data_IF_292465220504
#
_entry.id   IF_292465220504
#
_cell.length_a   1.000
_cell.length_b   1.000
_cell.length_c   1.000
_cell.angle_alpha   90.00
_cell.angle_beta   90.00
_cell.angle_gamma   90.00
#
_symmetry.space_group_name_H-M   'P 1'
#
loop_
_entity.id
_entity.type
_entity.pdbx_description
1 polymer ?
#
# COMPACT_ATOMS: atom_id res chain seq x y z
N UNK A 1 0.00 -22.02 -4.19
CA UNK A 1 -1.21 -21.00 -4.32
C UNK A 1 -0.79 -19.90 -3.10
N UNK A 2 -0.73 -18.24 -3.26
CA UNK A 2 -0.60 -17.34 -2.39
C UNK A 2 -0.06 -17.73 -1.44
N UNK A 3 -0.74 -18.47 -0.60
CA UNK A 3 -1.26 -18.60 0.49
C UNK A 3 0.07 -19.80 1.36
N UNK A 4 0.25 -21.13 0.02
CA UNK A 4 1.72 -21.63 0.45
C UNK A 4 2.96 -20.58 0.69
N UNK A 5 3.06 -19.51 -0.59
CA UNK A 5 4.38 -19.45 -0.60
C UNK A 5 4.69 -18.30 0.84
N UNK A 6 3.55 -17.61 0.76
CA UNK A 6 3.52 -16.74 1.86
C UNK A 6 3.96 -17.50 3.52
N UNK A 7 3.49 -18.84 3.64
CA UNK A 7 3.60 -19.15 4.62
C UNK A 7 2.58 -19.75 5.45
N UNK A 8 1.33 -19.09 5.26
CA UNK A 8 -0.05 -19.29 5.47
C UNK A 8 -0.15 -20.68 5.94
N UNK A 9 -0.02 -21.55 4.83
CA UNK A 9 0.03 -22.62 5.34
C UNK A 9 0.70 -24.22 5.94
N UNK A 10 2.03 -23.12 5.79
CA UNK A 10 2.97 -24.21 7.28
C UNK A 10 2.71 -23.31 8.38
N UNK A 11 2.25 -22.30 8.70
CA UNK A 11 1.82 -21.85 9.74
C UNK A 11 0.57 -22.50 10.56
N UNK A 12 -0.15 -23.08 9.75
CA UNK A 12 -2.05 -23.69 9.90
C UNK A 12 -2.74 -22.84 9.39
N UNK A 13 -2.39 -21.52 8.74
CA UNK A 13 -3.63 -21.34 8.27
C UNK A 13 -3.97 -21.56 7.15
N UNK A 14 -4.69 -22.51 6.81
CA UNK A 14 -5.07 -23.32 5.39
C UNK A 14 -6.28 -22.92 5.04
N UNK A 15 -7.35 -21.90 5.80
CA UNK A 15 -8.80 -21.26 4.70
C UNK A 15 -8.40 -19.61 4.63
N UNK A 16 -9.24 -19.53 3.59
CA UNK A 16 -9.49 -17.75 3.55
C UNK A 16 -10.10 -17.51 4.83
N UNK A 17 -11.00 -17.63 5.69
CA UNK A 17 -11.10 -17.19 6.79
C UNK A 17 -9.99 -16.99 8.10
N UNK A 18 -9.33 -18.49 7.97
CA UNK A 18 -8.15 -18.64 9.37
C UNK A 18 -6.93 -17.18 8.80
N UNK A 19 -6.96 -17.07 7.70
CA UNK A 19 -5.98 -16.02 7.14
C UNK A 19 -6.73 -14.51 7.79
N UNK A 20 -7.92 -14.43 7.05
CA UNK A 20 -8.50 -13.46 7.64
C UNK A 20 -8.69 -12.88 8.79
N UNK A 21 -8.94 -13.47 9.72
CA UNK A 21 -9.14 -13.66 10.89
C UNK A 21 -6.84 -13.28 11.55
N UNK A 22 -6.45 -13.50 11.40
CA UNK A 22 -4.55 -13.99 11.65
C UNK A 22 -4.31 -12.47 11.44
N UNK A 23 -5.20 -11.79 10.19
CA UNK A 23 -4.57 -10.55 9.93
C UNK A 23 -5.06 -9.81 10.50
N UNK A 24 -6.40 -9.40 10.87
CA UNK A 24 -7.06 -8.54 11.11
C UNK A 24 -6.57 -8.67 12.46
N UNK A 25 -6.61 -9.82 13.42
CA UNK A 25 -5.84 -9.60 14.98
C UNK A 25 -4.67 -8.99 14.43
N UNK A 26 -3.79 -9.65 14.18
CA UNK A 26 -2.42 -8.86 13.88
C UNK A 26 -2.37 -7.36 13.78
N UNK A 27 -3.15 -6.77 12.47
CA UNK A 27 -3.09 -5.31 12.40
C UNK A 27 -3.71 -4.65 13.50
N UNK A 28 -4.19 -5.07 14.16
CA UNK A 28 -5.15 -4.43 15.60
C UNK A 28 -4.45 -5.20 16.60
N UNK A 29 -3.78 -5.73 16.84
CA UNK A 29 -2.57 -6.17 18.00
C UNK A 29 -1.37 -5.51 18.23
N UNK A 30 -1.15 -5.08 16.95
CA UNK A 30 0.71 -4.99 17.22
C UNK A 30 0.96 -4.12 17.48
N UNK A 31 0.18 -3.24 18.03
CA UNK A 31 0.42 -2.01 19.34
C UNK A 31 1.51 -2.39 20.17
N UNK A 32 2.58 -1.63 19.80
CA UNK A 32 3.69 -2.04 20.98
C UNK A 32 2.87 -1.87 22.53
N UNK A 33 3.14 -2.81 23.12
CA UNK A 33 3.32 -2.96 24.57
C UNK A 33 4.27 -2.11 25.50
N UNK A 34 5.15 -1.62 25.02
CA UNK A 34 5.82 -0.62 25.47
C UNK A 34 5.31 0.62 24.50
N UNK A 35 5.03 1.90 25.69
CA UNK A 35 4.82 3.35 25.54
C UNK A 35 5.77 3.94 24.50
N UNK A 36 7.23 3.25 24.68
CA UNK A 36 8.14 4.17 24.06
C UNK A 36 8.23 3.55 22.72
N UNK A 37 7.48 3.35 22.15
CA UNK A 37 7.57 2.38 20.64
C UNK A 37 5.69 3.28 20.12
N UNK A 38 6.38 3.77 19.00
CA UNK A 38 5.16 3.86 18.21
C UNK A 38 4.73 3.07 17.14
N UNK A 39 4.05 2.06 16.14
CA UNK A 39 3.97 1.76 15.20
C UNK A 39 2.42 1.63 14.79
N UNK A 40 3.12 2.04 13.61
CA UNK A 40 1.76 2.71 12.34
C UNK A 40 1.81 1.80 11.34
N UNK A 41 0.85 0.58 11.16
CA UNK A 41 0.27 0.25 9.89
C UNK A 41 -0.64 1.11 9.36
N UNK A 42 -0.65 1.37 7.50
CA UNK A 42 -1.33 2.42 6.76
C UNK A 42 -1.33 0.99 5.86
N UNK A 43 -2.85 0.85 5.10
CA UNK A 43 -2.90 0.16 4.04
C UNK A 43 -4.16 0.82 3.23
N UNK A 44 -3.69 0.83 2.31
CA UNK A 44 -4.37 1.77 1.16
C UNK A 44 -4.23 0.85 -0.35
N UNK A 45 -5.70 1.26 -0.91
CA UNK A 45 -5.77 0.47 -2.66
C UNK A 45 -6.39 1.42 -3.07
N UNK A 46 -5.97 2.03 -4.37
CA UNK A 46 -6.39 2.76 -5.04
C UNK A 46 -6.76 1.85 -6.53
N UNK A 47 -8.01 2.30 -7.26
CA UNK A 47 -8.45 1.14 -8.62
C UNK A 47 -9.04 2.38 -9.39
N UNK A 48 -8.79 2.39 -10.47
CA UNK A 48 -9.34 3.16 -12.07
C UNK A 48 -10.73 3.35 -11.21
N UNK A 49 -11.24 4.72 -11.83
CA UNK A 49 -12.47 4.96 -11.83
C UNK A 49 -13.50 3.84 -13.14
N UNK A 50 -12.52 3.46 -13.87
CA UNK A 50 -13.50 2.76 -14.87
C UNK A 50 -13.71 0.94 -14.49
N UNK A 51 -12.71 0.91 -13.40
CA UNK A 51 -12.66 -1.10 -13.01
C UNK A 51 -13.44 -0.80 -11.89
N UNK A 52 -14.64 -1.95 -12.06
CA UNK A 52 -15.78 -2.38 -11.40
C UNK A 52 -15.29 -3.13 -9.95
N UNK A 53 -15.29 -2.64 -8.90
CA UNK A 53 -14.66 -3.57 -7.71
C UNK A 53 -16.06 -3.96 -6.95
N UNK A 54 -16.21 -5.26 -6.71
CA UNK A 54 -17.42 -5.80 -5.80
C UNK A 54 -17.38 -5.34 -4.68
N UNK A 55 -18.73 -4.90 -4.45
CA UNK A 55 -19.00 -4.56 -2.71
C UNK A 55 -18.33 -5.63 -1.51
N UNK A 56 -18.05 -7.12 -1.99
CA UNK A 56 -17.82 -7.81 -1.04
C UNK A 56 -16.00 -7.63 -0.78
N UNK A 57 -15.21 -7.28 -1.95
CA UNK A 57 -13.57 -7.15 -1.82
C UNK A 57 -13.80 -5.74 -1.53
N UNK A 58 -14.78 -4.64 -1.55
CA UNK A 58 -14.58 -3.47 -0.78
C UNK A 58 -14.31 -3.57 0.51
N UNK A 59 -15.57 -4.72 1.33
CA UNK A 59 -15.33 -4.78 2.34
C UNK A 59 -14.35 -5.61 3.36
N UNK A 60 -13.90 -6.18 2.23
CA UNK A 60 -12.71 -7.34 2.81
C UNK A 60 -11.79 -6.57 3.07
N UNK A 61 -11.68 -5.22 2.43
CA UNK A 61 -10.10 -4.63 2.46
C UNK A 61 -10.47 -3.39 3.26
N UNK A 62 -11.58 -3.37 3.83
CA UNK A 62 -11.93 -2.19 5.44
C UNK A 62 -11.57 -3.03 6.33
N UNK A 63 -12.34 -4.16 6.28
CA UNK A 63 -12.58 -4.62 7.66
C UNK A 63 -11.66 -5.58 7.88
N UNK A 64 -10.69 -5.70 6.77
CA UNK A 64 -9.78 -6.96 7.21
C UNK A 64 -8.56 -6.48 7.70
N UNK A 65 -8.12 -5.41 6.73
CA UNK A 65 -6.74 -5.22 6.33
C UNK A 65 -6.74 -3.74 6.53
N UNK A 66 -8.20 -3.00 7.19
CA UNK A 66 -8.31 -1.63 7.38
C UNK A 66 -7.27 -0.76 6.35
N UNK A 67 -7.40 -1.41 5.17
CA UNK A 67 -6.89 -0.52 4.16
C UNK A 67 -8.13 0.59 3.56
N UNK A 68 -7.40 1.98 3.15
CA UNK A 68 -8.28 2.87 2.58
C UNK A 68 -8.56 2.73 1.19
N UNK A 69 -9.80 2.26 0.92
CA UNK A 69 -10.18 2.11 -0.78
C UNK A 69 -10.59 3.61 -1.27
N UNK A 70 -9.82 3.76 -2.63
CA UNK A 70 -10.07 5.14 -2.86
C UNK A 70 -10.16 4.90 -4.47
N UNK A 71 -11.20 5.37 -5.07
CA UNK A 71 -11.22 5.32 -6.92
C UNK A 71 -10.27 6.55 -7.41
N UNK A 72 -10.08 6.35 -8.33
CA UNK A 72 -8.97 7.24 -9.10
C UNK A 72 -8.81 6.95 -10.78
N UNK A 73 -8.84 8.57 -11.33
CA UNK A 73 -9.00 8.36 -12.68
C UNK A 73 -7.19 8.41 -13.10
N UNK A 74 -6.48 7.39 -13.36
CA UNK A 74 -4.90 6.94 -13.73
C UNK A 74 -4.83 7.53 -15.27
N UNK A 75 -6.10 8.01 -15.66
CA UNK A 75 -6.08 8.23 -17.62
C UNK A 75 -5.44 10.08 -17.36
N UNK A 76 -6.63 10.75 -16.86
CA UNK A 76 -6.70 11.99 -16.78
C UNK A 76 -6.15 12.60 -15.36
N UNK A 77 -5.83 11.88 -14.06
CA UNK A 77 -5.50 12.63 -13.04
C UNK A 77 -4.32 12.12 -12.57
N UNK A 78 -3.41 11.28 -13.72
CA UNK A 78 -1.91 10.51 -13.06
C UNK A 78 -1.03 11.21 -12.16
N UNK A 79 -0.11 12.81 -12.46
CA UNK A 79 0.42 13.26 -11.90
C UNK A 79 -0.22 14.05 -10.63
N UNK A 80 -1.61 14.39 -10.46
CA UNK A 80 -2.55 14.18 -8.70
C UNK A 80 -2.32 13.10 -8.09
N UNK A 81 -2.74 11.90 -8.46
CA UNK A 81 -2.70 10.31 -8.02
C UNK A 81 -1.64 10.11 -7.68
N UNK A 82 -0.54 10.77 -8.17
CA UNK A 82 1.30 10.40 -8.03
C UNK A 82 1.22 11.29 -6.80
N UNK A 83 1.15 12.71 -7.28
CA UNK A 83 1.76 13.30 -5.85
C UNK A 83 0.64 12.85 -4.53
N UNK A 84 -0.56 12.90 -5.05
CA UNK A 84 -1.47 12.46 -3.33
C UNK A 84 -0.98 11.10 -2.77
N UNK A 85 -0.40 9.91 -3.53
CA UNK A 85 0.03 8.62 -2.90
C UNK A 85 1.59 8.98 -2.02
N UNK A 86 2.40 9.66 -2.85
CA UNK A 86 3.50 10.20 -2.20
C UNK A 86 3.28 10.92 -0.97
N UNK A 87 2.42 12.20 -1.04
CA UNK A 87 1.69 12.86 0.12
C UNK A 87 1.81 11.99 1.00
N UNK A 88 0.63 10.83 1.35
CA UNK A 88 0.24 9.94 1.91
C UNK A 88 0.97 9.16 2.38
N UNK A 89 2.09 8.60 1.81
CA UNK A 89 3.36 7.61 2.47
C UNK A 89 4.18 8.44 3.37
N UNK A 90 4.55 9.59 2.59
CA UNK A 90 5.54 10.56 3.59
C UNK A 90 4.41 11.34 4.91
N UNK A 91 3.22 11.12 4.89
CA UNK A 91 2.40 11.96 5.94
C UNK A 91 2.51 10.59 7.12
N UNK A 92 2.31 9.48 6.73
CA UNK A 92 2.67 8.04 7.50
C UNK A 92 4.42 8.15 8.11
N UNK A 93 5.33 8.57 7.56
CA UNK A 93 6.39 8.78 8.15
C UNK A 93 6.70 10.37 9.03
N UNK A 94 5.81 10.74 9.14
CA UNK A 94 6.10 12.03 10.36
C UNK A 94 6.16 12.18 11.76
N UNK A 95 7.67 11.88 11.77
CA UNK A 95 9.07 11.76 12.43
C UNK A 95 10.33 12.33 12.01
N UNK A 96 10.85 11.65 10.76
CA UNK A 96 12.42 11.60 10.54
C UNK A 96 12.22 12.77 9.13
N UNK A 97 13.17 13.72 9.38
CA UNK A 97 13.75 14.74 8.50
C UNK A 97 13.45 14.57 7.13
N UNK A 98 13.32 14.65 6.15
CA UNK A 98 13.41 14.80 5.05
C UNK A 98 12.10 15.52 4.18
N UNK A 99 10.77 16.29 4.14
CA UNK A 99 10.29 16.17 2.95
C UNK A 99 10.85 16.32 1.97
N UNK A 100 12.02 16.80 1.87
CA UNK A 100 12.43 17.12 0.13
C UNK A 100 12.87 15.99 0.01
N UNK A 101 13.04 14.84 0.53
CA UNK A 101 13.83 13.40 -0.19
C UNK A 101 12.75 12.29 -0.69
N UNK A 102 11.68 12.48 0.14
CA UNK A 102 10.03 11.76 0.02
C UNK A 102 10.08 11.72 -1.48
N UNK A 103 9.51 13.31 -1.93
CA UNK A 103 9.49 13.84 -2.92
C UNK A 103 10.34 13.12 -4.14
N UNK A 104 11.84 12.58 -4.32
CA UNK A 104 12.18 12.19 -4.96
C UNK A 104 12.84 10.37 -5.37
N UNK A 105 12.50 9.53 -4.32
CA UNK A 105 12.78 8.40 -4.51
C UNK A 105 11.57 7.67 -4.84
N UNK A 106 10.01 7.99 -5.79
CA UNK A 106 9.74 7.25 -6.46
C UNK A 106 9.81 7.56 -7.64
N UNK A 107 10.28 8.82 -7.60
CA UNK A 107 10.61 10.20 -9.32
C UNK A 107 11.64 9.34 -9.69
N UNK A 108 12.50 9.08 -8.59
CA UNK A 108 13.99 8.65 -9.31
C UNK A 108 14.45 7.52 -10.41
N UNK A 109 12.95 6.53 -10.57
CA UNK A 109 13.00 5.29 -11.08
C UNK A 109 12.50 5.60 -12.47
N UNK A 110 12.08 6.44 -13.07
CA UNK A 110 10.91 6.82 -14.23
C UNK A 110 12.18 7.34 -14.97
N UNK A 111 12.97 8.26 -14.70
CA UNK A 111 14.33 9.23 -15.32
C UNK A 111 15.43 8.01 -15.62
N UNK A 112 15.20 6.94 -15.29
CA UNK A 112 16.58 5.65 -15.89
C UNK A 112 16.10 5.23 -17.26
N UNK A 113 14.76 4.80 -17.48
CA UNK A 113 14.48 4.48 -18.75
C UNK A 113 13.35 5.71 -19.69
N UNK A 114 14.18 6.82 -19.82
CA UNK A 114 13.92 7.53 -20.83
C UNK A 114 15.02 8.15 -21.72
N UNK A 115 16.41 7.77 -20.68
CA UNK A 115 17.44 8.48 -21.34
C UNK A 115 17.96 7.41 -22.55
N UNK A 116 17.37 6.03 -22.53
CA UNK A 116 18.32 5.37 -23.49
C UNK A 116 17.84 5.55 -24.94
N UNK A 117 17.26 6.18 -25.23
CA UNK A 117 16.98 6.53 -26.78
C UNK A 117 16.63 8.10 -27.26
N UNK A 118 17.90 8.58 -26.84
CA UNK A 118 18.57 9.97 -27.71
C UNK A 118 19.64 9.98 -27.73
N UNK A 119 20.82 8.83 -28.16
CA UNK A 119 22.03 8.73 -28.77
C UNK A 119 22.76 7.97 -29.36
N UNK A 120 22.14 7.45 -30.67
CA UNK A 120 22.80 7.18 -31.41
C UNK A 120 22.33 8.05 -32.67
N UNK A 121 23.49 8.39 -33.10
CA UNK A 121 23.69 8.98 -34.62
C UNK A 121 25.61 9.57 -35.00
#
# INVERSE_FOLDING_TARGET
MLRDVLGFKSAGFDGRETVFAEVHDHLQGSRPRDKNVTFEVANGVLVNINFPVSASYKKDLEDVYQARFKEVDFVNESERVISEINGWVCVGENERQDRQSCQQTFCRHRAVSDERGLLQR
#
